data_IF_324697262811
#
_entry.id   IF_324697262811
#
_cell.length_a   1.000
_cell.length_b   1.000
_cell.length_c   1.000
_cell.angle_alpha   90.00
_cell.angle_beta   90.00
_cell.angle_gamma   90.00
#
_symmetry.space_group_name_H-M   'P 1'
#
loop_
_entity.id
_entity.type
_entity.pdbx_description
1 polymer ?
#
# COMPACT_ATOMS: atom_id res chain seq x y z
N UNK A 1 28.74 -2.56 10.24
CA UNK A 1 27.94 -1.93 9.47
C UNK A 1 27.20 -2.06 10.17
N UNK A 2 26.53 -0.65 11.37
CA UNK A 2 25.49 -1.04 12.29
C UNK A 2 24.41 -0.61 10.54
N UNK A 3 23.79 -1.44 10.74
CA UNK A 3 21.81 -1.25 10.31
C UNK A 3 21.71 -0.03 10.56
N UNK A 4 21.42 1.05 10.02
CA UNK A 4 20.31 2.26 10.03
C UNK A 4 19.33 1.12 10.41
N UNK A 5 19.00 0.90 11.21
CA UNK A 5 17.08 0.75 11.79
C UNK A 5 16.31 1.93 11.23
N UNK A 6 16.17 2.08 10.28
CA UNK A 6 14.80 3.36 9.90
C UNK A 6 13.83 2.95 10.94
N UNK A 7 14.30 3.79 12.32
CA UNK A 7 12.82 4.07 12.71
C UNK A 7 11.79 4.37 12.54
N UNK A 8 10.97 2.86 11.55
CA UNK A 8 9.76 3.32 11.15
C UNK A 8 9.09 3.09 12.06
N UNK A 9 7.99 3.87 12.11
CA UNK A 9 6.53 4.32 12.83
C UNK A 9 5.57 3.86 12.33
N UNK A 10 5.67 2.94 11.32
CA UNK A 10 4.56 2.76 10.59
C UNK A 10 3.36 2.11 11.38
N UNK A 11 1.95 2.61 10.83
CA UNK A 11 0.66 2.32 11.56
C UNK A 11 0.15 1.47 10.76
N UNK A 12 0.02 0.09 10.56
CA UNK A 12 -0.28 -1.22 9.86
C UNK A 12 -1.69 -1.54 10.61
N UNK A 13 -2.68 -2.01 9.92
CA UNK A 13 -3.73 -2.42 9.88
C UNK A 13 -3.81 -3.61 8.63
N UNK A 14 -4.53 -5.14 9.58
CA UNK A 14 -4.62 -6.11 8.51
C UNK A 14 -5.82 -6.04 8.34
N UNK A 15 -6.58 -6.58 7.70
CA UNK A 15 -7.79 -6.50 7.27
C UNK A 15 -7.91 -8.37 7.85
N UNK A 16 -9.40 -7.92 8.28
CA UNK A 16 -9.75 -9.15 9.32
C UNK A 16 -9.99 -10.56 8.46
N UNK A 17 -10.55 -10.46 7.06
CA UNK A 17 -10.55 -11.80 6.05
C UNK A 17 -9.95 -11.22 4.89
N UNK A 18 -10.16 -12.02 3.82
CA UNK A 18 -9.52 -11.84 2.24
C UNK A 18 -9.38 -13.01 2.11
N UNK A 19 -8.71 -12.62 0.66
CA UNK A 19 -7.91 -14.01 0.04
C UNK A 19 -6.28 -14.03 0.38
N UNK A 20 -5.92 -15.28 0.48
CA UNK A 20 -4.53 -15.01 0.90
C UNK A 20 -4.11 -15.05 -0.86
N UNK A 21 -2.09 -14.80 -0.54
CA UNK A 21 -1.52 -14.89 -1.70
C UNK A 21 -0.37 -13.75 -1.74
N UNK A 22 0.75 -13.66 -2.66
CA UNK A 22 1.42 -13.17 -2.80
C UNK A 22 2.07 -11.99 -3.86
N UNK A 23 1.90 -10.97 -3.36
CA UNK A 23 1.83 -9.57 -4.09
C UNK A 23 3.78 -8.59 -3.98
N UNK A 24 4.89 -9.50 -3.33
CA UNK A 24 6.24 -9.33 -3.41
C UNK A 24 6.12 -9.23 -4.99
N UNK A 25 6.21 -10.08 -6.00
CA UNK A 25 6.67 -9.58 -7.26
C UNK A 25 6.14 -8.02 -7.76
N UNK A 26 5.12 -7.95 -7.47
CA UNK A 26 4.05 -6.65 -7.80
C UNK A 26 4.30 -5.61 -7.52
N UNK A 27 4.33 -5.50 -6.30
CA UNK A 27 4.17 -4.39 -5.42
C UNK A 27 5.03 -2.78 -5.69
N UNK A 28 6.03 -3.43 -6.04
CA UNK A 28 7.03 -2.20 -6.60
C UNK A 28 6.20 -1.27 -7.56
N UNK A 29 5.56 -2.52 -9.08
CA UNK A 29 5.07 -1.51 -10.10
C UNK A 29 3.29 -0.88 -9.43
N UNK A 30 2.84 -1.89 -8.64
CA UNK A 30 1.57 -1.18 -8.44
C UNK A 30 1.59 0.04 -7.54
N UNK A 31 3.39 0.28 -6.83
CA UNK A 31 3.90 1.43 -6.03
C UNK A 31 3.98 2.89 -7.30
N UNK A 32 4.56 2.42 -8.28
CA UNK A 32 5.08 3.55 -9.31
C UNK A 32 3.43 3.80 -9.85
N UNK A 33 2.88 3.07 -9.94
CA UNK A 33 1.07 3.63 -10.54
C UNK A 33 0.83 4.69 -10.04
N UNK A 34 0.52 4.71 -8.49
CA UNK A 34 0.12 5.04 -7.66
C UNK A 34 0.61 6.26 -7.05
N UNK A 35 1.53 6.30 -7.60
CA UNK A 35 3.00 7.39 -6.86
C UNK A 35 3.12 8.59 -8.00
N UNK A 36 2.84 8.31 -9.63
CA UNK A 36 2.77 9.20 -10.69
C UNK A 36 1.92 10.44 -10.86
N UNK A 37 0.83 10.20 -9.67
CA UNK A 37 -0.18 11.36 -9.76
C UNK A 37 -0.41 12.12 -8.00
N UNK A 38 -0.57 13.36 -8.91
CA UNK A 38 -1.33 14.43 -7.16
C UNK A 38 -2.70 13.78 -7.18
N UNK A 39 -2.66 14.16 -5.60
CA UNK A 39 -3.85 13.78 -5.04
C UNK A 39 -4.30 14.50 -4.39
N UNK A 40 -5.56 15.42 -4.33
CA UNK A 40 -6.10 16.42 -3.82
C UNK A 40 -6.23 15.90 -2.18
N UNK A 41 -7.02 16.55 -1.57
CA UNK A 41 -6.93 15.94 0.06
C UNK A 41 -8.49 15.20 0.18
N UNK A 42 -8.77 14.34 0.55
CA UNK A 42 -10.27 13.08 0.75
C UNK A 42 -9.65 12.35 -0.62
N UNK A 43 -9.09 12.80 -1.19
CA UNK A 43 -8.99 11.88 -3.01
C UNK A 43 -8.24 10.73 -2.61
N UNK A 44 -8.60 9.01 -3.86
CA UNK A 44 -7.88 8.34 -3.73
C UNK A 44 -7.11 8.05 -5.27
N UNK A 45 -6.13 7.55 -5.12
CA UNK A 45 -5.60 6.60 -6.33
C UNK A 45 -5.81 5.21 -6.00
N UNK A 46 -6.09 4.36 -7.36
CA UNK A 46 -6.40 2.97 -7.24
C UNK A 46 -5.19 2.25 -8.24
N UNK A 47 -4.88 1.63 -7.69
CA UNK A 47 -3.11 0.79 -9.11
C UNK A 47 -4.12 -0.68 -9.18
N UNK A 48 -4.85 -1.02 -9.83
CA UNK A 48 -5.56 -2.20 -9.97
C UNK A 48 -4.15 -3.19 -10.95
N UNK A 49 -4.05 -4.82 -10.48
CA UNK A 49 -4.01 -5.52 -11.16
C UNK A 49 -2.77 -6.37 -11.83
N UNK A 50 -1.55 -6.09 -10.77
CA UNK A 50 -0.57 -7.14 -10.99
C UNK A 50 -0.83 -8.55 -10.53
N UNK A 51 -0.98 -9.73 -11.79
CA UNK A 51 -0.57 -10.80 -11.36
C UNK A 51 0.43 -11.05 -10.80
N UNK A 52 0.73 -12.00 -9.59
CA UNK A 52 2.13 -12.76 -9.60
C UNK A 52 1.90 -13.80 -10.47
N UNK A 53 3.17 -14.01 -11.60
CA UNK A 53 3.90 -14.96 -12.42
C UNK A 53 2.63 -16.34 -11.90
N UNK A 54 3.21 -16.21 -10.53
CA UNK A 54 2.83 -17.98 -10.40
C UNK A 54 1.72 -18.42 -9.14
N UNK A 55 0.28 -17.59 -9.17
CA UNK A 55 -0.55 -17.97 -8.29
C UNK A 55 -1.80 -17.34 -8.54
N UNK A 56 -1.60 -16.52 -9.89
CA UNK A 56 -3.13 -16.25 -10.34
C UNK A 56 -3.55 -15.03 -9.31
N UNK A 57 -2.86 -14.84 -8.27
CA UNK A 57 -3.41 -13.92 -7.14
C UNK A 57 -3.57 -12.45 -7.59
N UNK A 58 -4.60 -11.67 -7.93
CA UNK A 58 -4.82 -10.11 -8.37
C UNK A 58 -4.12 -8.94 -7.24
N UNK A 59 -3.54 -8.42 -7.43
CA UNK A 59 -3.03 -7.55 -6.35
C UNK A 59 -3.50 -6.05 -6.61
N UNK A 60 -4.17 -5.68 -5.97
CA UNK A 60 -4.66 -4.25 -5.98
C UNK A 60 -4.52 -3.38 -4.80
N UNK A 61 -4.01 -2.20 -5.19
CA UNK A 61 -3.37 -0.90 -4.36
C UNK A 61 -4.18 -0.12 -4.50
N UNK A 62 -4.12 0.76 -3.03
CA UNK A 62 -4.80 2.15 -3.37
C UNK A 62 -3.91 2.87 -2.17
N UNK A 63 -4.11 4.06 -2.69
CA UNK A 63 -3.68 5.24 -1.87
C UNK A 63 -4.69 6.54 -2.15
N UNK A 64 -4.79 7.12 -0.80
CA UNK A 64 -5.40 7.99 -0.16
C UNK A 64 -4.68 9.08 0.52
N UNK A 65 -4.92 10.37 0.01
CA UNK A 65 -4.62 11.59 0.76
C UNK A 65 -5.42 12.19 2.03
N UNK A 66 -4.85 11.80 3.01
CA UNK A 66 -5.64 12.26 4.50
C UNK A 66 -5.07 13.28 4.52
N UNK A 67 -4.05 14.33 4.20
CA UNK A 67 -3.66 15.35 4.20
C UNK A 67 -4.35 16.17 4.03
N UNK A 68 -4.01 17.46 4.43
CA UNK A 68 -4.98 18.57 4.33
C UNK A 68 -3.90 19.75 3.12
N UNK A 69 -3.81 19.09 2.23
CA UNK A 69 -3.31 20.10 0.52
C UNK A 69 -2.90 18.71 -0.63
N UNK A 70 -3.21 19.17 -1.46
CA UNK A 70 -2.81 18.47 -2.61
C UNK A 70 -1.16 18.12 -2.79
N UNK A 71 -1.20 16.80 -2.71
CA UNK A 71 0.18 16.45 -2.96
C UNK A 71 1.16 14.51 -3.31
N UNK A 72 2.04 14.86 -3.79
CA UNK A 72 2.16 13.47 -4.62
C UNK A 72 2.52 12.41 -3.42
N UNK A 73 1.99 11.08 -3.32
CA UNK A 73 2.51 10.62 -2.56
C UNK A 73 4.40 9.74 -3.05
N UNK A 74 5.05 9.36 -2.15
CA UNK A 74 6.22 8.95 -2.13
C UNK A 74 6.40 7.64 -2.21
N UNK A 75 7.06 7.31 -3.77
CA UNK A 75 7.55 5.81 -4.16
C UNK A 75 7.81 4.86 -3.10
N UNK A 76 8.88 5.70 -2.45
CA UNK A 76 9.94 4.66 -1.54
C UNK A 76 8.87 4.53 -0.10
N UNK A 77 7.72 5.86 0.56
CA UNK A 77 6.71 5.20 1.42
C UNK A 77 6.02 4.34 0.91
N UNK A 78 5.04 4.11 -0.13
CA UNK A 78 4.34 3.16 -0.79
C UNK A 78 5.04 1.86 -0.57
N UNK A 79 6.24 1.31 -1.14
CA UNK A 79 6.98 0.24 -0.99
C UNK A 79 7.19 -0.08 0.17
N UNK A 80 7.93 0.83 1.23
CA UNK A 80 8.00 0.35 2.69
C UNK A 80 6.76 -0.26 3.24
N UNK A 81 5.75 1.01 3.17
CA UNK A 81 4.35 0.15 4.03
C UNK A 81 3.28 -1.01 2.98
N UNK A 82 3.73 -0.98 2.20
CA UNK A 82 2.91 -2.72 1.47
C UNK A 82 3.99 -3.41 1.68
N UNK A 83 5.16 -3.05 1.74
CA UNK A 83 6.69 -4.47 2.28
C UNK A 83 5.90 -4.70 3.45
N UNK A 84 5.69 -4.04 4.45
CA UNK A 84 5.03 -4.44 5.70
C UNK A 84 3.45 -5.08 6.01
N UNK A 85 2.68 -4.59 4.84
CA UNK A 85 1.42 -5.24 4.84
C UNK A 85 1.46 -6.82 4.10
N UNK A 86 2.81 -6.68 3.29
CA UNK A 86 2.89 -8.27 2.83
C UNK A 86 3.20 -9.05 3.57
N UNK A 87 4.31 -8.88 4.55
CA UNK A 87 5.04 -9.94 5.85
C UNK A 87 3.90 -9.97 6.77
N UNK A 88 3.34 -8.72 7.25
CA UNK A 88 2.51 -9.05 8.85
C UNK A 88 1.29 -9.36 7.98
N UNK A 89 0.47 -9.05 6.96
CA UNK A 89 -0.97 -9.00 6.86
C UNK A 89 -1.37 -10.03 5.59
N UNK A 90 -1.80 -11.55 6.03
CA UNK A 90 -1.95 -12.78 5.17
C UNK A 90 -3.65 -12.17 4.07
N UNK A 91 -3.90 -11.44 4.20
CA UNK A 91 -4.77 -11.08 3.67
C UNK A 91 -4.84 -9.45 3.03
N UNK A 92 -3.49 -8.93 2.84
CA UNK A 92 -3.63 -7.64 3.15
C UNK A 92 -4.32 -6.82 3.66
N UNK A 93 -3.87 -5.48 3.82
CA UNK A 93 -4.26 -4.37 4.94
C UNK A 93 -3.99 -3.01 4.47
N UNK A 94 -3.89 -2.52 4.92
CA UNK A 94 -3.13 -0.51 4.90
C UNK A 94 -2.86 0.16 6.18
N UNK A 95 -2.04 0.87 5.84
CA UNK A 95 -1.24 1.55 6.92
C UNK A 95 -0.35 3.16 6.34
N UNK A 96 0.72 3.80 7.53
CA UNK A 96 1.11 4.64 6.64
C UNK A 96 2.58 4.62 7.35
N UNK A 97 3.16 4.91 6.81
CA UNK A 97 4.64 5.41 6.91
C UNK A 97 4.91 5.94 8.36
N UNK A 98 4.35 6.97 8.83
CA UNK A 98 4.29 7.57 10.10
C UNK A 98 2.62 8.33 10.17
N UNK A 99 2.76 8.55 11.71
CA UNK A 99 1.09 9.54 11.90
C UNK A 99 1.62 10.49 11.53
N UNK A 100 2.08 11.42 10.87
CA UNK A 100 2.38 12.67 10.42
C UNK A 100 2.27 12.29 8.87
N UNK A 101 2.73 11.34 8.15
CA UNK A 101 2.74 10.98 6.85
C UNK A 101 0.57 11.23 6.26
N UNK A 102 0.79 12.38 5.32
CA UNK A 102 -0.47 12.62 4.63
C UNK A 102 -1.37 11.81 4.10
N UNK A 103 -0.40 10.61 4.10
CA UNK A 103 -0.55 9.55 2.83
C UNK A 103 -1.14 7.92 3.49
N UNK A 104 -2.51 7.01 3.17
CA UNK A 104 -2.99 6.10 3.38
C UNK A 104 -2.45 4.97 2.51
N UNK A 105 -1.76 3.80 2.57
CA UNK A 105 -1.78 2.91 1.60
C UNK A 105 -2.07 1.58 1.74
N UNK A 106 -2.53 1.33 0.91
CA UNK A 106 -3.69 0.14 1.26
C UNK A 106 -3.47 -1.54 0.13
N UNK A 107 -3.58 -2.42 0.21
CA UNK A 107 -3.03 -3.42 -0.39
C UNK A 107 -3.95 -4.70 0.04
N UNK A 108 -4.57 -5.16 -1.30
CA UNK A 108 -5.30 -6.28 -0.89
C UNK A 108 -5.17 -7.31 -2.23
N UNK A 109 -5.58 -8.39 -1.60
CA UNK A 109 -4.97 -10.12 -2.21
C UNK A 109 -6.30 -10.54 -2.83
N UNK A 110 -6.31 -11.05 -4.33
CA UNK A 110 -7.50 -11.76 -4.99
C UNK A 110 -8.78 -10.91 -5.10
N UNK A 111 -8.30 -9.82 -5.32
CA UNK A 111 -9.62 -8.78 -5.76
C UNK A 111 -9.24 -7.55 -6.40
N UNK A 112 -10.51 -7.08 -6.80
CA UNK A 112 -10.50 -6.12 -8.16
C UNK A 112 -10.36 -4.74 -7.71
N UNK A 113 -10.93 -4.71 -6.32
CA UNK A 113 -10.85 -3.40 -5.77
C UNK A 113 -10.13 -3.91 -4.52
N UNK A 114 -9.51 -2.53 -3.36
CA UNK A 114 -9.16 -2.38 -2.15
C UNK A 114 -10.06 -2.02 -1.65
N UNK A 115 -10.42 -3.27 -0.48
CA UNK A 115 -11.73 -2.34 0.44
C UNK A 115 -11.17 -0.38 0.91
N UNK A 116 -12.45 0.35 1.19
CA UNK A 116 -12.63 1.75 1.22
C UNK A 116 -11.66 2.32 2.59
N UNK A 117 -10.86 2.68 2.80
CA UNK A 117 -9.56 3.40 3.38
C UNK A 117 -10.75 3.39 4.39
N UNK A 118 -10.80 3.76 5.82
CA UNK A 118 -11.22 4.37 6.94
C UNK A 118 -11.10 5.57 7.03
#
# INVERSE_FOLDING_TARGET
MPSNAFNINASISCFPTGFTGDCSAVFSFLCEVNTDSTLAPGTTSSGGGGHDDNSDTLCSTRVKNDGNVTATPSLQSCQTVLGLIILECPFGGFGKLSPTDPFTYALALGVSDVPPIP
#
